data_IF_776884207034
#
_entry.id   IF_776884207034
#
_cell.length_a   1.000
_cell.length_b   1.000
_cell.length_c   1.000
_cell.angle_alpha   90.00
_cell.angle_beta   90.00
_cell.angle_gamma   90.00
#
_symmetry.space_group_name_H-M   'P 1'
#
loop_
_entity.id
_entity.type
_entity.pdbx_description
1 polymer ?
#
# COMPACT_ATOMS: atom_id res chain seq x y z
N UNK A 1 -7.69 3.33 3.23
CA UNK A 1 -7.01 2.54 3.97
C UNK A 1 -7.84 1.77 4.61
N UNK A 2 -8.30 2.66 5.80
CA UNK A 2 -8.37 1.55 7.19
C UNK A 2 -9.96 0.92 6.81
N UNK A 3 -10.72 1.35 6.17
CA UNK A 3 -11.92 0.79 6.09
C UNK A 3 -11.87 -0.37 4.93
N UNK A 4 -11.03 -0.29 3.82
CA UNK A 4 -10.60 -1.15 2.79
C UNK A 4 -10.40 -2.44 3.72
N UNK A 5 -9.16 -2.35 4.64
CA UNK A 5 -9.02 -3.43 5.69
C UNK A 5 -9.53 -4.15 6.39
N UNK A 6 -10.33 -3.19 7.10
CA UNK A 6 -11.61 -3.82 7.77
C UNK A 6 -13.09 -4.56 7.00
N UNK A 7 -13.39 -4.11 6.06
CA UNK A 7 -14.15 -4.58 5.14
C UNK A 7 -13.59 -6.12 4.79
N UNK A 8 -12.23 -5.84 4.27
CA UNK A 8 -12.04 -7.20 3.75
C UNK A 8 -11.90 -8.32 5.22
N UNK A 9 -11.47 -8.00 5.80
CA UNK A 9 -11.46 -8.33 7.08
C UNK A 9 -12.73 -9.01 8.02
N UNK A 10 -13.81 -8.22 7.50
CA UNK A 10 -15.27 -8.64 8.15
C UNK A 10 -16.11 -9.20 7.51
N UNK A 11 -16.16 -8.85 5.70
CA UNK A 11 -16.69 -9.70 4.39
C UNK A 11 -16.24 -11.09 4.21
N UNK A 12 -16.87 -12.50 4.87
CA UNK A 12 -16.44 -13.36 3.98
C UNK A 12 -16.20 -13.74 2.40
N UNK A 13 -17.57 -13.36 2.05
CA UNK A 13 -17.47 -13.01 0.23
C UNK A 13 -16.23 -12.38 -0.23
N UNK A 14 -15.58 -11.39 0.49
CA UNK A 14 -14.44 -10.95 -0.15
C UNK A 14 -12.97 -10.91 0.36
N UNK A 15 -12.76 -11.82 1.14
CA UNK A 15 -11.79 -12.64 1.68
C UNK A 15 -11.72 -14.01 0.40
N UNK A 16 -12.71 -14.64 0.92
CA UNK A 16 -12.90 -15.84 -0.50
C UNK A 16 -12.56 -15.32 -1.70
N UNK A 17 -12.90 -14.27 -2.16
CA UNK A 17 -12.38 -13.86 -3.28
C UNK A 17 -11.13 -13.44 -3.52
N UNK A 18 -10.58 -12.34 -2.79
CA UNK A 18 -9.54 -12.17 -2.72
C UNK A 18 -8.44 -14.14 -2.06
N UNK A 19 -8.56 -14.68 -1.83
CA UNK A 19 -8.23 -15.90 -1.80
C UNK A 19 -7.89 -16.68 -2.77
N UNK A 20 -8.55 -16.31 -3.71
CA UNK A 20 -9.01 -16.81 -5.12
C UNK A 20 -7.98 -16.16 -6.12
N UNK A 21 -8.01 -14.87 -5.61
CA UNK A 21 -7.28 -13.96 -6.68
C UNK A 21 -5.64 -13.81 -6.78
N UNK A 22 -5.54 -13.92 -4.97
CA UNK A 22 -3.56 -13.70 -4.47
C UNK A 22 -3.55 -15.35 -4.75
N UNK A 23 -3.92 -16.61 -4.31
CA UNK A 23 -2.94 -17.50 -4.53
C UNK A 23 -3.56 -18.99 -4.53
N UNK A 24 -4.74 -19.32 -5.92
CA UNK A 24 -5.13 -19.68 -6.24
C UNK A 24 -5.37 -19.58 -8.08
N UNK A 25 -5.32 -18.23 -8.66
CA UNK A 25 -5.64 -17.62 -10.07
C UNK A 25 -4.08 -17.83 -10.88
N UNK A 26 -4.22 -19.00 -11.35
CA UNK A 26 -2.74 -18.96 -12.08
C UNK A 26 -2.96 -17.93 -14.05
N UNK A 27 -2.41 -16.95 -13.37
CA UNK A 27 -3.04 -15.63 -14.60
C UNK A 27 -2.23 -16.32 -16.02
N UNK A 28 -2.54 -16.44 -16.78
CA UNK A 28 -2.42 -16.47 -18.44
C UNK A 28 -3.17 -15.97 -19.61
N UNK A 29 -2.85 -15.70 -20.71
CA UNK A 29 -3.36 -15.34 -22.29
C UNK A 29 -5.00 -14.97 -22.34
N UNK A 30 -5.12 -16.17 -21.77
CA UNK A 30 -6.68 -16.10 -21.47
C UNK A 30 -7.51 -15.75 -20.70
N UNK A 31 -6.90 -14.98 -19.84
CA UNK A 31 -7.77 -14.18 -18.70
C UNK A 31 -7.32 -12.86 -19.08
N UNK A 32 -8.40 -11.66 -18.27
CA UNK A 32 -8.13 -10.48 -17.86
C UNK A 32 -6.82 -10.14 -17.27
N UNK A 33 -5.60 -9.74 -17.74
CA UNK A 33 -4.29 -9.22 -17.41
C UNK A 33 -4.90 -8.76 -15.99
N UNK A 34 -3.61 -9.44 -15.29
CA UNK A 34 -3.40 -9.66 -13.64
C UNK A 34 -3.69 -7.56 -13.07
N UNK A 35 -2.90 -6.76 -14.00
CA UNK A 35 -2.72 -5.35 -13.75
C UNK A 35 -4.07 -4.62 -13.84
N UNK A 36 -4.74 -5.45 -14.51
CA UNK A 36 -6.64 -4.73 -14.84
C UNK A 36 -7.18 -4.99 -14.17
N UNK A 37 -6.94 -5.96 -13.24
CA UNK A 37 -8.01 -6.97 -12.38
C UNK A 37 -7.09 -6.34 -10.64
N UNK A 38 -6.30 -5.90 -10.62
CA UNK A 38 -5.28 -5.02 -9.63
C UNK A 38 -5.54 -3.84 -9.35
N UNK A 39 -5.98 -3.10 -10.40
CA UNK A 39 -6.79 -1.68 -10.72
C UNK A 39 -8.02 -1.50 -9.95
N UNK A 40 -8.72 -3.05 -10.49
CA UNK A 40 -10.05 -2.76 -9.77
C UNK A 40 -10.28 -3.12 -8.30
N UNK A 41 -9.10 -3.33 -7.36
CA UNK A 41 -8.86 -3.88 -6.19
C UNK A 41 -8.30 -2.50 -5.17
N UNK A 42 -7.18 -2.01 -5.97
CA UNK A 42 -6.67 -0.94 -5.65
C UNK A 42 -7.10 0.72 -5.40
N UNK A 43 -6.54 1.22 -5.12
CA UNK A 43 -7.42 2.53 -5.09
C UNK A 43 -7.16 3.22 -6.41
N UNK A 44 -8.42 4.19 -6.44
CA UNK A 44 -8.64 5.14 -7.59
C UNK A 44 -6.77 6.28 -7.96
N UNK A 45 -6.46 5.91 -8.62
CA UNK A 45 -5.18 6.43 -8.80
C UNK A 45 -5.14 8.17 -9.00
N UNK A 46 -5.78 8.65 -9.42
CA UNK A 46 -6.54 9.99 -9.69
C UNK A 46 -6.96 10.08 -8.44
N UNK A 47 -8.04 9.85 -8.02
CA UNK A 47 -8.07 10.29 -6.55
C UNK A 47 -7.43 10.79 -4.98
N UNK A 48 -6.43 9.06 -5.01
CA UNK A 48 -4.80 9.14 -4.56
C UNK A 48 -4.12 9.81 -4.58
N UNK A 49 -3.94 10.29 -5.62
CA UNK A 49 -2.76 11.49 -6.21
C UNK A 49 -3.86 12.34 -5.89
N UNK A 50 -4.71 12.99 -6.35
CA UNK A 50 -5.11 14.07 -5.42
C UNK A 50 -5.25 13.99 -3.90
N UNK A 51 -5.61 13.40 -2.94
CA UNK A 51 -5.38 13.41 -1.68
C UNK A 51 -3.71 13.71 -1.01
N UNK A 52 -3.00 12.78 -1.97
CA UNK A 52 -1.62 13.33 -1.34
C UNK A 52 -0.97 14.73 -2.08
N UNK A 53 -1.80 14.72 -3.13
CA UNK A 53 -1.12 16.75 -3.74
C UNK A 53 -1.42 17.73 -2.62
N UNK A 54 -2.86 17.65 -1.91
CA UNK A 54 -3.56 18.11 -1.20
C UNK A 54 -2.62 17.87 0.55
N UNK A 55 -2.36 17.16 0.90
CA UNK A 55 -1.90 16.82 1.87
C UNK A 55 -0.60 17.68 1.93
N UNK A 56 0.36 17.29 0.44
CA UNK A 56 1.70 17.82 0.36
C UNK A 56 1.57 19.24 0.60
N UNK A 57 0.24 20.28 -0.06
CA UNK A 57 0.20 21.56 0.33
C UNK A 57 -0.11 21.69 1.74
N UNK A 58 -0.73 21.17 2.01
CA UNK A 58 -1.21 21.13 3.95
C UNK A 58 0.14 21.05 4.73
N UNK A 59 1.23 20.45 4.16
CA UNK A 59 2.54 19.53 5.12
C UNK A 59 2.11 18.59 5.84
N UNK A 60 1.50 18.40 5.88
CA UNK A 60 1.02 16.76 6.15
C UNK A 60 2.24 15.18 5.90
N UNK A 61 2.86 15.97 4.34
CA UNK A 61 3.62 14.75 4.11
C UNK A 61 4.81 15.70 3.77
N UNK A 62 5.92 15.16 3.45
CA UNK A 62 7.24 15.92 2.76
C UNK A 62 6.70 16.22 1.94
N UNK A 63 7.35 17.47 1.50
CA UNK A 63 7.28 18.35 0.54
C UNK A 63 7.88 18.18 -1.04
N UNK A 64 8.62 17.23 -0.84
CA UNK A 64 9.97 16.84 -1.51
C UNK A 64 9.72 15.04 -2.26
N UNK A 65 8.45 14.47 -1.87
CA UNK A 65 7.99 13.06 -2.22
C UNK A 65 7.60 12.81 -3.55
N UNK A 66 8.16 12.58 -4.48
CA UNK A 66 7.44 11.57 -5.59
C UNK A 66 6.13 11.24 -5.18
N UNK A 67 4.93 11.54 -6.04
CA UNK A 67 3.95 11.19 -5.49
C UNK A 67 3.47 9.86 -6.61
N UNK A 68 4.43 9.32 -7.73
CA UNK A 68 3.87 8.20 -8.28
C UNK A 68 4.62 7.14 -7.75
N UNK A 69 5.90 7.50 -6.91
CA UNK A 69 6.57 6.39 -6.01
C UNK A 69 5.73 6.17 -4.74
N UNK A 70 5.18 7.42 -4.18
CA UNK A 70 4.16 7.07 -3.42
C UNK A 70 3.15 6.34 -3.43
N UNK A 71 2.20 6.65 -4.59
CA UNK A 71 0.89 5.97 -4.63
C UNK A 71 1.70 4.61 -5.16
N UNK A 72 2.84 3.71 -6.07
CA UNK A 72 3.11 2.31 -5.87
C UNK A 72 3.56 1.94 -4.35
N UNK A 73 4.03 2.50 -3.62
CA UNK A 73 4.23 2.02 -2.27
C UNK A 73 3.07 2.24 -1.47
N UNK A 74 1.87 2.80 -1.64
CA UNK A 74 0.69 2.94 -0.76
C UNK A 74 0.04 1.36 -1.81
N UNK A 75 -0.16 1.81 -3.10
CA UNK A 75 -1.12 0.46 -3.42
C UNK A 75 0.03 -1.19 -2.98
N UNK A 76 0.82 -0.96 -2.91
CA UNK A 76 1.86 -2.48 -2.54
C UNK A 76 1.84 -2.84 -0.65
N UNK A 77 1.75 -1.57 -0.09
CA UNK A 77 1.62 -1.66 1.06
C UNK A 77 0.06 -2.12 1.34
N UNK A 78 -1.10 -1.22 1.18
CA UNK A 78 -2.52 -2.17 1.05
C UNK A 78 -2.63 -4.15 0.67
N UNK A 79 -1.76 -3.91 -0.82
CA UNK A 79 -2.25 -5.26 -1.16
C UNK A 79 -0.98 -6.37 -0.39
N UNK A 80 0.23 -5.69 -0.11
CA UNK A 80 0.72 -6.78 0.57
C UNK A 80 0.18 -7.05 2.45
N UNK A 81 0.05 -6.34 2.45
CA UNK A 81 -1.45 -6.40 4.42
C UNK A 81 -2.05 -7.28 3.93
N UNK A 82 -2.68 -7.28 2.92
CA UNK A 82 -3.79 -8.55 2.43
C UNK A 82 -3.82 -9.54 2.28
N UNK A 83 -2.94 -9.73 1.13
CA UNK A 83 -1.77 -11.12 0.99
C UNK A 83 -1.62 -11.90 1.80
N UNK A 84 -0.57 -10.85 2.96
CA UNK A 84 -0.20 -11.59 4.11
C UNK A 84 -0.85 -12.01 5.10
N UNK A 85 -2.13 -10.99 5.12
CA UNK A 85 -3.09 -11.75 6.65
C UNK A 85 -3.98 -13.28 5.67
N UNK A 86 -4.02 -12.99 4.38
CA UNK A 86 -5.33 -14.08 4.15
C UNK A 86 -4.25 -15.44 4.07
N UNK A 87 -2.97 -15.50 3.76
CA UNK A 87 -1.55 -16.29 4.13
C UNK A 87 -2.43 -17.37 5.43
N UNK A 88 -2.27 -16.45 6.53
CA UNK A 88 -2.92 -16.72 7.73
C UNK A 88 -3.87 -16.10 8.67
N UNK A 89 -4.45 -15.98 8.38
CA UNK A 89 -5.86 -14.99 9.20
C UNK A 89 -5.80 -15.47 10.55
N UNK A 90 -4.88 -16.55 11.18
CA UNK A 90 -4.92 -16.85 12.62
C UNK A 90 -3.58 -15.83 12.99
N UNK A 91 -2.97 -15.53 12.07
CA UNK A 91 -1.31 -14.52 12.79
C UNK A 91 -1.51 -13.55 13.28
N UNK A 92 -2.86 -12.76 12.83
CA UNK A 92 -3.38 -11.51 13.80
C UNK A 92 -4.25 -10.77 13.43
N UNK A 93 -5.47 -9.99 14.25
CA UNK A 93 -6.60 -9.65 13.78
C UNK A 93 -6.37 -8.23 13.02
N UNK A 94 -6.86 -8.56 11.64
CA UNK A 94 -6.66 -7.38 10.44
C UNK A 94 -7.98 -6.45 10.92
N UNK A 95 -8.89 -6.43 11.47
CA UNK A 95 -9.68 -5.75 11.90
C UNK A 95 -9.45 -4.35 12.39
N UNK A 96 -8.74 -5.14 13.95
CA UNK A 96 -8.31 -4.14 15.25
C UNK A 96 -7.13 -3.61 15.06
N UNK A 97 -6.02 -4.04 14.05
CA UNK A 97 -4.92 -3.45 13.48
C UNK A 97 -4.72 -2.80 12.65
N UNK A 98 -6.01 -2.37 11.63
CA UNK A 98 -5.76 -1.87 10.22
C UNK A 98 -5.52 -0.42 10.75
N UNK A 99 -5.99 0.65 12.34
CA UNK A 99 -5.39 1.76 12.17
C UNK A 99 -3.74 1.52 12.08
N UNK A 100 -3.25 1.21 12.74
CA UNK A 100 -1.84 0.71 13.77
C UNK A 100 -1.13 0.26 12.15
N UNK A 101 -1.43 -0.63 11.33
CA UNK A 101 -0.99 -1.15 9.76
C UNK A 101 -1.03 0.40 9.09
N UNK A 102 -1.89 1.06 8.93
CA UNK A 102 -2.26 2.00 8.04
C UNK A 102 -1.36 3.44 8.71
N UNK A 103 -1.59 3.57 9.76
CA UNK A 103 -0.88 4.94 10.80
C UNK A 103 1.16 4.44 10.14
N UNK A 104 1.62 3.28 10.84
CA UNK A 104 3.11 2.81 10.47
C UNK A 104 3.09 3.17 8.78
N UNK A 105 2.47 2.46 7.88
CA UNK A 105 2.78 3.10 6.53
C UNK A 105 2.33 5.00 5.97
N UNK A 106 1.42 5.21 6.44
CA UNK A 106 1.47 6.74 6.04
C UNK A 106 2.27 7.16 7.23
N UNK A 107 3.17 6.81 8.53
CA UNK A 107 4.24 7.46 9.00
C UNK A 107 5.28 7.84 7.74
N UNK A 108 5.96 6.75 6.80
CA UNK A 108 7.17 6.37 6.36
C UNK A 108 6.73 7.94 5.03
N UNK A 109 5.75 8.71 4.91
CA UNK A 109 5.76 10.10 4.49
C UNK A 109 5.58 11.27 5.00
N UNK A 110 5.79 11.10 6.40
CA UNK A 110 5.75 12.09 7.25
C UNK A 110 6.57 13.26 6.80
N UNK A 111 6.67 14.21 7.08
CA UNK A 111 8.04 15.14 6.88
C UNK A 111 8.67 15.14 8.41
N UNK A 112 9.66 14.55 7.88
CA UNK A 112 10.86 14.53 8.26
C UNK A 112 11.85 15.09 8.72
N UNK A 113 12.16 15.59 10.33
CA UNK A 113 12.90 16.99 10.87
C UNK A 113 14.38 16.39 10.61
N UNK A 114 14.76 15.24 10.19
CA UNK A 114 15.89 14.43 10.58
C UNK A 114 16.64 13.89 9.09
N UNK A 115 15.06 14.10 7.82
CA UNK A 115 15.81 13.23 6.65
C UNK A 115 17.06 13.49 5.84
N UNK A 116 17.66 14.57 6.18
CA UNK A 116 18.89 15.03 5.40
C UNK A 116 20.06 14.71 5.72
N UNK A 117 20.45 13.42 6.82
CA UNK A 117 20.95 12.36 6.98
C UNK A 117 21.26 11.56 6.46
N UNK A 118 20.75 11.05 6.01
CA UNK A 118 20.02 9.59 5.35
C UNK A 118 20.35 9.34 3.51
N UNK A 119 19.90 10.55 3.02
CA UNK A 119 19.70 10.36 1.58
C UNK A 119 20.97 10.47 1.20
N UNK A 120 22.44 10.90 1.24
CA UNK A 120 23.72 11.04 0.95
C UNK A 120 24.89 10.53 1.18
N UNK A 121 24.64 9.11 1.95
CA UNK A 121 25.75 8.68 2.73
C UNK A 121 26.07 6.95 1.80
N UNK A 122 25.19 6.91 1.40
CA UNK A 122 25.48 5.25 0.84
C UNK A 122 25.62 5.03 -0.92
N UNK A 123 25.74 6.12 -2.03
CA UNK A 123 26.22 6.75 -3.18
C UNK A 123 27.78 6.94 -2.91
N UNK A 124 28.33 7.19 -2.65
CA UNK A 124 29.85 7.30 -2.65
C UNK A 124 31.10 5.86 -2.16
N UNK A 125 30.24 4.92 -2.12
CA UNK A 125 30.97 3.73 -1.59
C UNK A 125 31.25 2.99 -3.01
N UNK A 126 31.00 3.08 -4.35
CA UNK A 126 31.45 2.17 -5.70
C UNK A 126 31.90 2.87 -6.69
N UNK A 127 33.06 3.95 -6.37
CA UNK A 127 34.14 4.46 -7.04
C UNK A 127 35.47 4.62 -5.85
N UNK A 128 35.87 4.04 -5.54
CA UNK A 128 37.22 3.65 -5.82
C UNK A 128 38.15 2.29 -5.47
#
# INVERSE_FOLDING_TARGET
>A
MIVGLQYIAKIPRQQALLKILYHKCEFNDEMLAEGVIREKMGFNPQTLREVLQACQQQGCVANNLDLDVVMIIIDSAFSGIVQNWLMNMAGYDLYKQAPALVDNVLRMFMPDENITKLIHQTNELSVM
#
